data_IF_288197111817
#
_entry.id   IF_288197111817
#
_cell.length_a   1.000
_cell.length_b   1.000
_cell.length_c   1.000
_cell.angle_alpha   90.00
_cell.angle_beta   90.00
_cell.angle_gamma   90.00
#
_symmetry.space_group_name_H-M   'P 1'
#
loop_
_entity.id
_entity.type
_entity.pdbx_description
1 polymer ?
#
# COMPACT_ATOMS: atom_id res chain seq x y z
N UNK A 1 -47.19 50.20 7.04
CA UNK A 1 -46.88 51.40 8.63
C UNK A 1 -46.11 50.18 8.88
N UNK A 2 -45.29 50.53 9.38
CA UNK A 2 -44.08 49.90 10.26
C UNK A 2 -44.27 50.23 11.77
N UNK A 3 -44.45 49.27 12.56
CA UNK A 3 -43.89 49.10 13.88
C UNK A 3 -42.92 47.84 14.40
N UNK A 4 -41.67 48.58 14.46
CA UNK A 4 -40.57 47.53 14.55
C UNK A 4 -40.62 47.21 16.53
N UNK A 5 -40.49 46.22 17.06
CA UNK A 5 -39.96 45.96 18.42
C UNK A 5 -39.01 45.15 18.75
N UNK A 6 -38.06 45.20 19.29
CA UNK A 6 -36.74 44.59 19.48
C UNK A 6 -37.19 43.74 20.19
N UNK A 7 -36.79 42.23 20.11
CA UNK A 7 -36.47 41.02 21.21
C UNK A 7 -34.63 40.73 21.27
N UNK A 8 -33.89 40.90 22.55
CA UNK A 8 -32.97 40.46 22.80
C UNK A 8 -32.82 39.09 22.65
N UNK A 9 -31.49 38.91 21.94
CA UNK A 9 -30.87 37.34 21.57
C UNK A 9 -30.55 37.11 23.56
N UNK A 10 -30.51 35.96 23.98
CA UNK A 10 -29.46 35.30 24.58
C UNK A 10 -29.93 33.70 24.91
N UNK A 11 -29.82 32.78 23.89
CA UNK A 11 -30.10 31.14 24.40
C UNK A 11 -29.00 31.14 23.37
N UNK A 12 -27.93 30.48 23.91
CA UNK A 12 -26.89 29.46 23.31
C UNK A 12 -27.33 27.93 23.29
N UNK A 13 -27.73 27.06 22.51
CA UNK A 13 -28.34 25.52 22.65
C UNK A 13 -27.89 24.68 21.42
N UNK A 14 -27.29 24.33 21.13
CA UNK A 14 -26.64 23.58 20.16
C UNK A 14 -27.83 22.18 20.00
N UNK A 15 -28.04 21.94 18.51
CA UNK A 15 -28.15 20.69 18.05
C UNK A 15 -27.83 21.03 16.34
N UNK A 16 -26.73 20.64 16.19
CA UNK A 16 -25.86 20.14 14.64
C UNK A 16 -26.74 18.91 13.85
N UNK A 17 -27.17 19.30 12.99
CA UNK A 17 -27.42 17.98 12.39
C UNK A 17 -26.05 17.36 11.91
N UNK A 18 -26.25 16.01 12.37
CA UNK A 18 -24.90 15.44 11.81
C UNK A 18 -25.22 14.38 10.16
N UNK A 19 -24.56 15.17 9.35
CA UNK A 19 -24.79 14.52 7.99
C UNK A 19 -23.64 13.57 8.24
N UNK A 20 -23.56 12.45 7.79
CA UNK A 20 -23.11 10.90 8.26
C UNK A 20 -22.32 10.80 6.59
N UNK A 21 -21.16 11.58 6.79
CA UNK A 21 -20.46 11.62 6.02
C UNK A 21 -19.71 10.15 5.48
N UNK A 22 -19.90 9.38 4.46
CA UNK A 22 -19.13 7.78 4.12
C UNK A 22 -17.80 8.37 3.84
N UNK A 23 -16.95 8.11 4.98
CA UNK A 23 -15.43 8.20 4.30
C UNK A 23 -15.18 6.91 3.95
N UNK A 24 -14.94 7.56 2.45
CA UNK A 24 -14.26 6.37 1.45
C UNK A 24 -12.26 5.79 1.85
N UNK A 25 -12.74 4.63 2.70
CA UNK A 25 -11.28 4.35 3.60
C UNK A 25 -10.21 4.39 2.48
N UNK A 26 -9.00 5.06 1.64
CA UNK A 26 -8.49 5.54 1.01
C UNK A 26 -7.53 3.88 1.97
N UNK A 27 -7.00 2.87 1.32
CA UNK A 27 -5.91 1.80 1.07
C UNK A 27 -4.99 2.41 1.87
N UNK A 28 -4.12 2.86 2.61
CA UNK A 28 -2.83 3.21 2.68
C UNK A 28 -2.46 2.51 3.73
N UNK A 29 -1.17 2.31 3.40
CA UNK A 29 -0.87 0.45 4.09
C UNK A 29 -0.51 0.86 5.09
N UNK A 30 -1.38 0.38 6.41
CA UNK A 30 -1.41 0.75 7.35
C UNK A 30 0.03 0.39 8.41
N UNK A 31 0.70 1.36 8.95
CA UNK A 31 1.81 1.01 9.72
C UNK A 31 2.32 1.02 11.29
N UNK A 32 1.52 0.60 11.89
CA UNK A 32 1.45 0.24 13.36
C UNK A 32 0.93 -1.03 13.52
N UNK A 33 1.32 -2.53 12.90
CA UNK A 33 0.90 -3.66 12.92
C UNK A 33 2.21 -4.55 13.47
N UNK A 34 2.11 -5.54 13.86
CA UNK A 34 3.25 -6.60 14.39
C UNK A 34 4.19 -6.98 13.01
N UNK A 35 5.24 -7.89 12.92
CA UNK A 35 5.90 -7.86 11.77
C UNK A 35 4.86 -8.85 10.81
N UNK A 36 3.84 -9.39 11.07
CA UNK A 36 3.60 -10.14 10.12
C UNK A 36 1.75 -9.86 10.22
N UNK A 37 1.92 -8.26 10.24
CA UNK A 37 0.12 -8.02 10.21
C UNK A 37 -0.57 -8.31 11.49
N UNK A 38 -1.52 -8.22 10.94
CA UNK A 38 -3.01 -8.46 12.22
C UNK A 38 -3.11 -10.31 12.49
N UNK A 39 -3.29 -10.72 10.70
CA UNK A 39 -3.04 -12.10 10.78
C UNK A 39 -1.79 -13.09 10.44
N UNK A 40 -1.53 -13.13 11.32
CA UNK A 40 0.22 -14.18 11.30
C UNK A 40 0.42 -15.15 10.45
N UNK A 41 -1.18 -16.25 10.69
CA UNK A 41 -1.21 -17.23 9.92
C UNK A 41 -1.30 -16.75 8.44
N UNK A 42 -2.38 -16.26 8.06
CA UNK A 42 -2.56 -15.73 6.91
C UNK A 42 -1.27 -14.93 6.35
N UNK A 43 -0.52 -14.79 6.80
CA UNK A 43 1.04 -13.72 6.14
C UNK A 43 1.90 -14.78 6.16
N UNK A 44 2.16 -15.63 7.02
CA UNK A 44 2.98 -16.92 7.02
C UNK A 44 2.43 -17.56 5.40
N UNK A 45 1.27 -18.29 5.40
CA UNK A 45 1.03 -18.98 5.00
C UNK A 45 1.53 -18.46 3.29
N UNK A 46 0.83 -16.74 2.99
CA UNK A 46 0.88 -16.59 1.61
C UNK A 46 2.48 -15.93 1.03
N UNK A 47 3.17 -16.14 2.14
CA UNK A 47 4.46 -16.00 2.43
C UNK A 47 4.91 -17.03 1.39
N UNK A 48 4.77 -18.30 2.10
CA UNK A 48 5.50 -19.47 1.64
C UNK A 48 4.79 -20.25 0.48
N UNK A 49 3.06 -19.60 0.07
CA UNK A 49 2.46 -19.57 -1.28
C UNK A 49 3.44 -18.87 -2.42
N UNK A 50 3.25 -17.31 -2.45
CA UNK A 50 4.14 -17.00 -3.29
C UNK A 50 5.65 -17.03 -3.88
N UNK A 51 6.16 -17.72 -2.32
CA UNK A 51 7.33 -17.90 -2.86
C UNK A 51 8.18 -19.31 -3.09
N UNK A 52 7.44 -20.25 -3.45
CA UNK A 52 7.41 -21.34 -3.88
C UNK A 52 6.95 -21.29 -5.56
N UNK A 53 5.91 -20.58 -5.56
CA UNK A 53 5.24 -20.27 -7.41
C UNK A 53 6.65 -19.36 -8.11
N UNK A 54 6.88 -18.59 -6.83
CA UNK A 54 8.26 -17.67 -7.72
C UNK A 54 9.58 -18.23 -7.95
N UNK A 55 9.67 -19.34 -6.74
CA UNK A 55 11.05 -20.28 -6.88
C UNK A 55 10.27 -21.13 -8.23
N UNK A 56 9.77 -21.44 -9.17
CA UNK A 56 9.55 -21.61 -10.00
C UNK A 56 9.61 -20.81 -11.14
N UNK A 57 9.66 -19.45 -11.27
CA UNK A 57 9.52 -19.02 -12.07
C UNK A 57 7.83 -18.75 -12.51
N UNK A 58 7.09 -19.35 -11.39
CA UNK A 58 5.54 -18.85 -12.11
C UNK A 58 4.79 -17.48 -11.30
N UNK A 59 5.13 -17.09 -12.31
CA UNK A 59 4.64 -15.68 -11.62
C UNK A 59 3.09 -14.97 -11.68
N UNK A 60 2.74 -16.23 -12.27
CA UNK A 60 0.96 -16.24 -12.68
C UNK A 60 0.45 -16.35 -11.20
N UNK A 61 0.80 -17.23 -11.01
CA UNK A 61 0.17 -17.94 -9.40
C UNK A 61 0.61 -17.53 -8.45
N UNK A 62 1.71 -16.82 -8.53
CA UNK A 62 2.50 -16.43 -7.12
C UNK A 62 2.19 -15.09 -7.08
N UNK A 63 1.39 -14.07 -7.82
CA UNK A 63 0.87 -12.82 -8.04
C UNK A 63 -0.29 -12.56 -6.86
N UNK A 64 -1.32 -13.34 -6.90
CA UNK A 64 -2.95 -12.66 -5.85
C UNK A 64 -1.81 -12.82 -4.44
N UNK A 65 -0.81 -13.99 -4.13
CA UNK A 65 -0.67 -14.34 -3.00
C UNK A 65 0.46 -13.00 -2.65
N UNK A 66 1.43 -12.96 -3.70
CA UNK A 66 2.09 -11.79 -3.11
C UNK A 66 1.45 -10.41 -3.21
N UNK A 67 0.56 -9.92 -3.86
CA UNK A 67 -0.40 -8.84 -3.31
C UNK A 67 -1.00 -8.94 -2.10
N UNK A 68 -1.57 -10.73 -1.41
CA UNK A 68 -1.71 -10.00 -0.28
C UNK A 68 -0.91 -9.67 0.61
N UNK A 69 0.78 -10.46 0.52
CA UNK A 69 1.77 -10.21 1.08
C UNK A 69 1.80 -8.71 1.37
N UNK A 70 1.82 -7.97 -0.28
CA UNK A 70 2.49 -6.81 -0.11
C UNK A 70 1.67 -5.90 0.59
N UNK A 71 -0.07 -5.60 0.73
CA UNK A 71 -0.96 -5.15 1.33
C UNK A 71 -1.22 -5.58 2.99
N UNK A 72 -1.32 -6.55 3.51
CA UNK A 72 -1.61 -7.33 5.02
C UNK A 72 -0.56 -7.23 5.33
N UNK A 73 0.96 -7.63 5.21
CA UNK A 73 2.01 -7.96 5.85
C UNK A 73 3.39 -7.18 5.42
N UNK A 74 3.38 -6.26 4.78
CA UNK A 74 4.45 -5.38 4.03
C UNK A 74 5.92 -5.37 4.88
N UNK A 75 5.93 -5.71 6.41
CA UNK A 75 6.87 -5.33 7.03
C UNK A 75 7.54 -6.94 7.57
N UNK A 76 7.03 -8.22 6.48
CA UNK A 76 7.15 -9.32 6.59
C UNK A 76 8.61 -9.99 6.22
N UNK A 77 9.03 -9.23 5.08
CA UNK A 77 10.40 -9.89 4.65
C UNK A 77 10.61 -8.87 3.47
N UNK A 78 11.78 -7.58 3.52
CA UNK A 78 12.16 -7.27 2.80
C UNK A 78 11.61 -7.38 0.95
N UNK A 79 12.33 -9.11 0.93
CA UNK A 79 12.00 -9.50 -0.26
C UNK A 79 11.40 -9.73 -0.74
N UNK A 80 10.33 -8.97 0.04
CA UNK A 80 8.53 -9.25 -1.00
C UNK A 80 8.79 -7.93 -1.64
N UNK A 81 9.54 -6.39 -1.92
CA UNK A 81 9.60 -5.75 -2.63
C UNK A 81 10.35 -6.38 -3.81
N UNK A 82 11.72 -6.65 -3.51
CA UNK A 82 12.69 -7.59 -4.49
C UNK A 82 12.23 -8.32 -5.62
N UNK A 83 11.12 -9.32 -4.56
CA UNK A 83 10.10 -10.53 -5.68
C UNK A 83 9.32 -9.39 -6.68
N UNK A 84 8.64 -8.44 -5.66
CA UNK A 84 7.77 -7.84 -6.60
C UNK A 84 8.37 -6.88 -7.72
N UNK A 85 9.35 -6.27 -7.17
CA UNK A 85 10.36 -5.74 -8.35
C UNK A 85 9.86 -6.46 -9.93
N UNK A 86 10.36 -7.97 -10.00
CA UNK A 86 10.85 -8.82 -11.03
C UNK A 86 9.49 -9.41 -11.58
N UNK A 87 8.23 -9.87 -10.63
CA UNK A 87 7.14 -9.83 -11.07
C UNK A 87 6.31 -8.91 -12.02
N UNK A 88 6.20 -7.67 -11.68
CA UNK A 88 6.02 -6.46 -12.16
C UNK A 88 6.23 -6.23 -13.10
N UNK A 89 7.97 -6.49 -13.45
CA UNK A 89 8.71 -6.21 -14.34
C UNK A 89 8.47 -7.25 -15.64
N UNK A 90 7.99 -8.31 -15.49
CA UNK A 90 7.96 -9.58 -16.26
C UNK A 90 6.34 -9.43 -16.74
N UNK A 91 5.48 -9.10 -15.84
CA UNK A 91 4.07 -8.87 -16.32
C UNK A 91 3.99 -7.39 -17.12
N UNK A 92 4.87 -6.67 -17.34
CA UNK A 92 4.69 -5.09 -18.10
C UNK A 92 5.49 -5.61 -19.56
N UNK A 93 6.45 -6.51 -19.43
CA UNK A 93 6.65 -6.79 -21.14
C UNK A 93 6.49 -7.75 -21.26
N UNK A 94 5.24 -8.97 -20.89
CA UNK A 94 4.78 -9.90 -21.24
C UNK A 94 2.84 -9.02 -21.58
N UNK A 95 2.44 -7.92 -21.13
CA UNK A 95 1.08 -7.79 -21.43
C UNK A 95 1.02 -6.66 -22.50
N UNK A 96 0.17 -6.97 -23.13
CA UNK A 96 -0.03 -6.44 -24.88
C UNK A 96 -1.17 -5.18 -24.51
N UNK A 97 -1.78 -5.18 -23.57
CA UNK A 97 -2.96 -4.01 -23.26
C UNK A 97 -2.56 -2.69 -22.15
N UNK A 98 -2.08 -1.82 -23.25
CA UNK A 98 -1.43 -0.62 -22.57
C UNK A 98 -2.14 -0.42 -21.57
N UNK A 99 -3.54 -0.39 -20.70
CA UNK A 99 -4.42 -0.24 -19.64
C UNK A 99 -3.78 -0.92 -18.28
N UNK A 100 -3.41 -1.99 -19.08
CA UNK A 100 -2.94 -3.20 -17.93
C UNK A 100 -1.38 -2.78 -17.82
N UNK A 101 -0.62 -2.45 -18.44
CA UNK A 101 0.88 -2.35 -18.40
C UNK A 101 0.90 -1.14 -17.55
N UNK A 102 -0.08 -0.04 -17.67
CA UNK A 102 0.22 1.02 -16.87
C UNK A 102 -0.24 0.60 -15.38
N UNK A 103 -1.31 0.11 -15.05
CA UNK A 103 -1.41 -0.54 -13.62
C UNK A 103 -0.28 -1.52 -12.94
N UNK A 104 0.48 -1.93 -14.32
CA UNK A 104 1.88 -2.68 -13.64
C UNK A 104 2.90 -2.04 -13.71
N UNK A 105 2.99 -0.80 -13.85
CA UNK A 105 4.22 0.56 -13.86
C UNK A 105 3.32 1.04 -12.57
N UNK A 106 2.59 1.52 -12.74
CA UNK A 106 2.22 1.93 -11.22
C UNK A 106 2.31 1.56 -9.98
N UNK A 107 2.22 -0.08 -10.09
CA UNK A 107 2.15 -1.37 -8.73
C UNK A 107 3.82 -1.18 -8.66
N UNK A 108 4.69 -1.25 -10.15
CA UNK A 108 6.02 -1.37 -9.81
C UNK A 108 6.45 0.11 -8.73
N UNK A 109 6.23 1.09 -9.48
CA UNK A 109 6.39 2.29 -8.49
C UNK A 109 5.94 2.00 -6.89
N UNK A 110 4.91 2.23 -6.65
CA UNK A 110 4.39 1.71 -5.19
C UNK A 110 5.10 0.69 -4.47
N UNK A 111 5.74 -0.11 -5.38
CA UNK A 111 6.29 -1.21 -4.35
C UNK A 111 7.81 -0.69 -4.20
N UNK A 112 8.53 0.15 -5.01
CA UNK A 112 9.77 0.73 -4.66
C UNK A 112 9.14 2.22 -3.58
N UNK A 113 8.54 2.76 -3.67
CA UNK A 113 7.91 3.82 -2.45
C UNK A 113 7.46 2.92 -1.24
N UNK A 114 6.77 1.27 -1.05
CA UNK A 114 7.05 0.39 0.11
C UNK A 114 7.93 0.13 0.81
N UNK A 115 9.50 -0.14 -0.40
CA UNK A 115 10.96 -0.81 0.17
C UNK A 115 11.50 0.94 0.77
N UNK A 116 10.95 1.76 0.34
CA UNK A 116 11.79 2.85 1.15
C UNK A 116 10.95 3.09 2.62
N UNK A 117 9.74 2.61 2.21
CA UNK A 117 9.04 3.51 3.64
C UNK A 117 9.64 2.17 4.66
N UNK A 118 9.15 0.52 4.43
CA UNK A 118 9.34 -0.72 5.22
C UNK A 118 10.73 -0.87 5.65
N UNK A 119 11.28 -0.32 4.45
CA UNK A 119 13.41 -1.47 4.91
C UNK A 119 13.96 -0.06 4.14
N UNK A 120 13.99 0.86 4.87
CA UNK A 120 14.89 2.06 4.62
C UNK A 120 16.39 1.92 4.24
N UNK A 121 16.75 0.66 5.60
CA UNK A 121 18.37 0.70 5.42
C UNK A 121 18.38 -0.55 5.11
N UNK A 122 20.08 -0.87 4.28
CA UNK A 122 20.59 -2.36 4.20
C UNK A 122 20.55 -3.67 5.62
N UNK A 123 20.31 -4.52 5.36
CA UNK A 123 19.92 -5.14 6.92
C UNK A 123 21.46 -5.91 6.85
N UNK A 124 22.31 -5.68 6.41
CA UNK A 124 24.08 -5.78 6.86
C UNK A 124 24.73 -4.80 6.92
N UNK A 125 24.32 -3.86 6.21
CA UNK A 125 25.43 -2.24 6.33
C UNK A 125 25.01 -1.60 7.13
N UNK A 126 23.52 -1.29 7.36
CA UNK A 126 22.89 -0.05 7.78
C UNK A 126 23.03 1.21 7.25
N UNK A 127 23.21 1.18 5.65
CA UNK A 127 23.46 2.14 5.09
C UNK A 127 21.75 2.97 4.49
N UNK A 128 21.58 3.78 4.52
CA UNK A 128 20.17 4.25 3.68
C UNK A 128 20.52 3.36 2.23
N UNK A 129 18.63 3.01 1.86
CA UNK A 129 19.06 2.41 0.50
C UNK A 129 18.12 3.78 -0.36
N UNK A 130 17.75 4.86 -0.35
CA UNK A 130 16.28 5.41 -0.62
C UNK A 130 17.18 5.61 -1.39
N UNK A 131 18.52 6.40 -1.72
CA UNK A 131 19.28 6.91 -3.52
C UNK A 131 19.25 5.93 -4.38
N UNK A 132 19.81 4.62 -4.17
CA UNK A 132 19.68 3.58 -4.83
C UNK A 132 18.40 3.04 -5.43
N UNK A 133 17.53 3.25 -4.76
CA UNK A 133 16.07 2.76 -4.73
C UNK A 133 15.59 3.35 -5.59
N UNK A 134 15.52 5.12 -5.40
CA UNK A 134 14.89 6.06 -6.37
C UNK A 134 15.85 6.07 -7.78
N UNK A 135 17.42 5.68 -7.59
CA UNK A 135 17.74 5.86 -8.98
C UNK A 135 17.41 4.78 -9.69
N UNK A 136 16.77 3.36 -9.24
CA UNK A 136 16.13 2.42 -9.73
C UNK A 136 14.38 2.65 -10.47
N UNK A 137 14.07 3.82 -9.25
CA UNK A 137 12.66 3.94 -9.76
C UNK A 137 12.44 5.23 -11.01
N UNK A 138 13.69 5.75 -11.27
CA UNK A 138 13.08 6.33 -12.61
C UNK A 138 14.44 7.59 -12.26
N UNK A 139 15.67 7.05 -12.78
CA UNK A 139 16.52 8.21 -13.88
C UNK A 139 16.49 7.33 -14.87
#
# INVERSE_FOLDING_TARGET
>A
MKTSIKTLILGIGMAVATISTSDAQNQGITDKGSKYGADSVSCITNLSLYKEFYRQQNYKDALPYWRWVLKNCPRARENTFLDGIKIMEYKIHNEKDAKKKDAFVDTLMMVFDGRIKYFPRHYKTFEPQEGTILGRKGV
#
